data_IF_816909233393
#
_entry.id   IF_816909233393
#
_cell.length_a   1.000
_cell.length_b   1.000
_cell.length_c   1.000
_cell.angle_alpha   90.00
_cell.angle_beta   90.00
_cell.angle_gamma   90.00
#
_symmetry.space_group_name_H-M   'P 1'
#
loop_
_entity.id
_entity.type
_entity.pdbx_description
1 polymer ?
#
# COMPACT_ATOMS: atom_id res chain seq x y z
N UNK A 1 4.97 -13.59 23.82
CA UNK A 1 5.14 -12.25 23.00
C UNK A 1 3.57 -12.47 22.36
N UNK A 2 2.69 -11.66 23.16
CA UNK A 2 1.23 -11.10 22.93
C UNK A 2 0.60 -11.25 21.28
N UNK A 3 -0.45 -12.01 21.17
CA UNK A 3 -1.21 -12.43 20.19
C UNK A 3 -1.61 -11.21 19.39
N UNK A 4 -1.94 -9.43 20.02
CA UNK A 4 -1.97 -8.72 19.82
C UNK A 4 -1.07 -8.20 18.49
N UNK A 5 0.32 -8.54 18.93
CA UNK A 5 1.71 -8.18 18.06
C UNK A 5 1.53 -9.11 16.62
N UNK A 6 1.48 -10.23 16.91
CA UNK A 6 1.04 -10.82 15.69
C UNK A 6 0.03 -10.21 15.01
N UNK A 7 -1.24 -10.08 15.44
CA UNK A 7 -2.23 -9.53 13.98
C UNK A 7 -2.01 -7.52 14.07
N UNK A 8 -1.30 -7.37 14.60
CA UNK A 8 -0.36 -5.81 13.96
C UNK A 8 0.28 -6.07 12.84
N UNK A 9 1.17 -6.98 12.63
CA UNK A 9 2.38 -7.40 11.91
C UNK A 9 1.46 -7.74 10.61
N UNK A 10 -0.07 -8.82 10.55
CA UNK A 10 -1.05 -9.07 9.88
C UNK A 10 -1.30 -8.14 8.88
N UNK A 11 -2.04 -7.10 9.89
CA UNK A 11 -3.00 -5.83 9.18
C UNK A 11 -2.05 -5.14 8.33
N UNK A 12 -0.76 -4.96 8.87
CA UNK A 12 0.78 -3.96 8.16
C UNK A 12 1.10 -4.78 6.73
N UNK A 13 1.14 -6.14 7.33
CA UNK A 13 1.59 -7.05 5.74
C UNK A 13 0.48 -7.14 4.93
N UNK A 14 -0.91 -7.10 4.74
CA UNK A 14 -2.02 -7.21 4.24
C UNK A 14 -2.40 -5.66 3.71
N UNK A 15 -2.05 -4.93 4.47
CA UNK A 15 -1.70 -3.19 3.79
C UNK A 15 -0.81 -3.25 2.42
N UNK A 16 0.69 -3.55 3.12
CA UNK A 16 1.50 -3.43 2.10
C UNK A 16 1.22 -4.21 0.81
N UNK A 17 0.99 -5.61 1.05
CA UNK A 17 0.58 -6.29 -0.07
C UNK A 17 -0.41 -5.68 -1.17
N UNK A 18 -1.89 -5.05 -0.27
CA UNK A 18 -2.85 -4.50 -0.97
C UNK A 18 -2.20 -3.13 -2.02
N UNK A 19 -1.39 -2.50 -1.09
CA UNK A 19 -0.51 -1.22 -1.75
C UNK A 19 0.49 -1.37 -3.19
N UNK A 20 0.87 -3.10 -2.93
CA UNK A 20 1.80 -3.31 -3.95
C UNK A 20 1.39 -4.07 -5.06
N UNK A 21 0.11 -4.27 -4.96
CA UNK A 21 -0.88 -4.63 -5.79
C UNK A 21 -1.30 -3.65 -7.08
N UNK A 22 -1.72 -3.07 -6.12
CA UNK A 22 -2.26 -1.33 -6.86
C UNK A 22 -0.83 -0.50 -7.65
N UNK A 23 -0.03 -0.28 -6.91
CA UNK A 23 1.22 0.39 -7.50
C UNK A 23 1.77 -0.40 -8.99
N UNK A 24 1.27 -1.79 -8.87
CA UNK A 24 2.05 -2.77 -10.12
C UNK A 24 1.03 -2.64 -10.93
N UNK A 25 -0.12 -2.86 -10.55
CA UNK A 25 -1.39 -2.68 -11.70
C UNK A 25 -1.43 -0.83 -12.20
N UNK A 26 -1.02 0.07 -11.66
CA UNK A 26 -0.76 1.64 -11.99
C UNK A 26 0.49 1.49 -13.13
N UNK A 27 1.44 1.03 -12.75
CA UNK A 27 2.73 0.36 -13.60
C UNK A 27 2.48 -0.27 -14.69
N UNK A 28 2.11 -0.69 -15.16
CA UNK A 28 1.11 -2.12 -15.78
C UNK A 28 0.36 -1.18 -16.91
N UNK A 29 -0.65 -0.38 -16.18
CA UNK A 29 -1.37 0.33 -17.17
C UNK A 29 -0.58 1.56 -17.80
N UNK A 30 0.28 2.14 -17.00
CA UNK A 30 1.31 3.15 -17.84
C UNK A 30 2.06 2.33 -19.35
N UNK A 31 2.54 1.46 -18.62
CA UNK A 31 3.38 0.66 -19.18
C UNK A 31 2.55 0.31 -20.83
N UNK A 32 1.19 -0.28 -20.59
CA UNK A 32 0.05 -0.52 -22.08
C UNK A 32 -0.19 0.85 -22.67
N UNK A 33 -0.12 1.59 -22.13
CA UNK A 33 -0.41 3.03 -23.10
C UNK A 33 0.67 3.68 -23.94
N UNK A 34 2.00 3.13 -23.63
CA UNK A 34 3.23 3.36 -24.48
C UNK A 34 3.99 4.41 -23.44
N UNK A 35 3.50 4.76 -22.28
CA UNK A 35 4.59 5.39 -21.51
C UNK A 35 5.84 4.94 -21.16
N UNK A 36 6.86 6.24 -20.91
CA UNK A 36 8.23 6.20 -20.41
C UNK A 36 8.29 5.48 -19.09
N UNK A 37 9.61 4.14 -19.14
CA UNK A 37 9.16 3.19 -18.08
C UNK A 37 10.05 3.94 -16.60
N UNK A 38 10.35 5.40 -16.78
CA UNK A 38 11.20 6.16 -15.94
C UNK A 38 9.69 6.60 -15.13
N UNK A 39 8.71 7.19 -16.11
CA UNK A 39 7.44 7.56 -15.71
C UNK A 39 6.48 6.64 -14.85
N UNK A 40 6.76 5.57 -15.29
CA UNK A 40 6.07 4.20 -14.90
C UNK A 40 6.31 3.93 -13.63
N UNK A 41 7.45 3.79 -13.54
CA UNK A 41 8.05 3.65 -12.05
C UNK A 41 8.18 4.58 -11.10
N UNK A 42 7.87 5.68 -11.43
CA UNK A 42 7.50 7.12 -10.57
C UNK A 42 6.15 7.16 -10.14
N UNK A 43 5.00 6.81 -11.08
CA UNK A 43 3.51 6.52 -11.25
C UNK A 43 3.58 5.31 -9.77
N UNK A 44 3.67 4.31 -10.20
CA UNK A 44 3.81 3.14 -9.46
C UNK A 44 4.20 3.59 -7.90
N UNK A 45 5.07 4.06 -7.63
CA UNK A 45 5.88 4.29 -6.21
C UNK A 45 5.27 5.16 -5.51
N UNK A 46 4.94 6.58 -6.34
CA UNK A 46 4.18 6.79 -5.76
C UNK A 46 2.64 6.38 -5.45
N UNK A 47 1.89 5.59 -6.13
CA UNK A 47 0.41 5.51 -6.14
C UNK A 47 0.73 4.05 -4.52
N UNK A 48 1.86 3.19 -4.50
CA UNK A 48 2.31 2.37 -3.79
C UNK A 48 2.53 3.33 -2.35
N UNK A 49 3.07 4.68 -2.37
CA UNK A 49 3.86 5.39 -1.38
C UNK A 49 2.11 5.53 -0.83
N UNK A 50 1.11 6.31 -1.22
CA UNK A 50 0.26 7.11 -1.04
C UNK A 50 -0.99 5.84 -0.76
N UNK A 51 -1.01 4.58 -0.72
CA UNK A 51 -2.07 3.56 -0.85
C UNK A 51 -1.54 3.08 0.77
N UNK A 52 -0.09 2.77 0.66
CA UNK A 52 0.20 2.51 1.94
C UNK A 52 0.12 3.20 3.45
N UNK A 53 0.40 4.50 2.93
CA UNK A 53 0.17 5.76 3.90
C UNK A 53 -0.95 5.96 4.45
N UNK A 54 -2.21 5.95 3.35
CA UNK A 54 -3.13 5.68 3.47
C UNK A 54 -4.04 4.56 4.82
N UNK A 55 -3.60 3.54 3.95
CA UNK A 55 -3.94 2.36 4.60
C UNK A 55 -3.24 2.03 6.16
N UNK A 56 -2.22 2.86 6.32
CA UNK A 56 -1.59 2.71 7.92
C UNK A 56 -2.20 3.56 8.56
N UNK A 57 -3.01 5.37 8.18
CA UNK A 57 -3.09 6.43 8.86
C UNK A 57 -4.80 5.29 9.15
N UNK A 58 -5.29 4.58 8.22
CA UNK A 58 -6.74 4.10 8.42
C UNK A 58 -6.61 3.27 9.74
N UNK A 59 -5.57 2.07 9.32
CA UNK A 59 -5.64 1.53 10.56
C UNK A 59 -5.20 2.18 11.80
N UNK A 60 -4.83 2.90 11.92
CA UNK A 60 -4.26 3.29 13.21
C UNK A 60 -5.38 4.08 13.52
N UNK A 61 -6.40 5.12 12.91
CA UNK A 61 -7.26 5.55 13.08
C UNK A 61 -8.57 4.44 14.00
N UNK A 62 -8.53 3.55 13.13
CA UNK A 62 -9.31 2.42 13.73
C UNK A 62 -8.95 1.59 15.24
N UNK A 63 -7.70 1.66 15.00
CA UNK A 63 -6.69 1.59 16.46
C UNK A 63 -7.34 2.31 17.62
N UNK A 64 -7.46 3.76 17.13
CA UNK A 64 -7.86 4.70 18.16
C UNK A 64 -9.07 4.81 18.58
N UNK A 65 -10.05 4.55 18.05
CA UNK A 65 -11.68 4.05 17.96
C UNK A 65 -11.73 2.54 18.80
N UNK A 66 -11.13 2.03 19.45
CA UNK A 66 -11.53 0.77 19.73
C UNK A 66 -10.79 0.45 21.38
N UNK A 67 -10.70 2.13 21.89
CA UNK A 67 -10.12 1.94 23.48
C UNK A 67 -11.28 2.59 24.56
#
# INVERSE_FOLDING_TARGET
MSNSTNHQVWAVLVVALASLVVGVLAVLGWVLLGGEPLASLAAGGAAFGGCFGIGLAVATFLRGQGS
#
